data_IF_090328395484
#
_entry.id   IF_090328395484
#
_cell.length_a   1.000
_cell.length_b   1.000
_cell.length_c   1.000
_cell.angle_alpha   90.00
_cell.angle_beta   90.00
_cell.angle_gamma   90.00
#
_symmetry.space_group_name_H-M   'P 1'
#
loop_
_entity.id
_entity.type
_entity.pdbx_description
1 polymer ?
#
# COMPACT_ATOMS: atom_id res chain seq x y z
N UNK A 1 45.22 -0.97 1.26
CA UNK A 1 45.16 -0.74 0.04
C UNK A 1 45.50 -2.60 -0.52
N UNK A 2 44.16 -3.20 -1.36
CA UNK A 2 44.37 -4.07 -2.19
C UNK A 2 44.32 -3.98 -3.73
N UNK A 3 45.22 -4.62 -4.14
CA UNK A 3 44.79 -4.75 -5.64
C UNK A 3 43.95 -5.67 -6.69
N UNK A 4 42.50 -4.83 -7.43
CA UNK A 4 41.72 -5.82 -8.26
C UNK A 4 42.49 -6.48 -8.83
N UNK A 5 42.66 -7.93 -9.03
CA UNK A 5 42.80 -8.41 -9.38
C UNK A 5 42.13 -9.52 -10.84
N UNK A 6 40.71 -9.44 -10.27
CA UNK A 6 39.53 -9.87 -10.84
C UNK A 6 38.24 -9.60 -11.20
N UNK A 7 37.45 -8.94 -11.68
CA UNK A 7 35.87 -8.85 -11.77
C UNK A 7 35.24 -9.55 -12.47
N UNK A 8 33.92 -10.69 -11.96
CA UNK A 8 33.63 -11.48 -13.13
C UNK A 8 31.82 -11.42 -12.77
N UNK A 9 31.49 -11.56 -14.12
CA UNK A 9 29.97 -11.41 -14.09
C UNK A 9 29.75 -12.62 -13.37
N UNK A 10 28.23 -12.74 -12.54
CA UNK A 10 27.70 -13.93 -12.24
C UNK A 10 27.14 -14.62 -12.94
N UNK A 11 27.42 -15.91 -12.94
CA UNK A 11 26.58 -16.84 -14.33
C UNK A 11 25.57 -16.87 -13.90
N UNK A 12 24.35 -16.67 -12.74
CA UNK A 12 22.99 -16.78 -12.77
C UNK A 12 21.84 -15.51 -12.86
N UNK A 13 23.04 -14.40 -12.77
CA UNK A 13 22.52 -13.48 -12.77
C UNK A 13 23.52 -11.83 -13.69
N UNK A 14 23.18 -11.84 -14.62
CA UNK A 14 24.52 -11.08 -15.70
C UNK A 14 24.12 -9.63 -15.18
N UNK A 15 23.19 -9.07 -14.13
CA UNK A 15 23.03 -7.96 -13.15
C UNK A 15 24.49 -7.68 -12.68
N UNK A 16 25.04 -8.72 -12.18
CA UNK A 16 25.68 -8.63 -10.59
C UNK A 16 27.38 -9.22 -10.92
N UNK A 17 28.05 -9.07 -10.29
CA UNK A 17 29.65 -9.22 -10.67
C UNK A 17 30.26 -9.39 -9.05
N UNK A 18 31.43 -10.22 -9.54
CA UNK A 18 32.14 -10.32 -7.82
C UNK A 18 33.45 -9.84 -8.20
N UNK A 19 34.22 -8.73 -7.18
CA UNK A 19 35.08 -8.06 -7.19
C UNK A 19 36.06 -8.98 -6.64
N UNK A 20 37.29 -9.41 -6.87
CA UNK A 20 38.46 -9.95 -6.18
C UNK A 20 40.03 -8.84 -6.24
N UNK A 21 40.07 -9.23 -5.05
CA UNK A 21 41.35 -8.04 -4.88
C UNK A 21 42.91 -8.82 -4.17
N UNK A 22 43.98 -9.27 -4.62
CA UNK A 22 45.27 -10.28 -4.21
C UNK A 22 44.58 -11.55 -4.08
N UNK A 23 43.88 -11.79 -5.33
CA UNK A 23 43.19 -12.89 -5.48
C UNK A 23 42.30 -13.47 -4.22
N UNK A 24 41.69 -12.96 -3.03
CA UNK A 24 40.80 -13.05 -2.48
C UNK A 24 39.55 -12.07 -3.29
N UNK A 25 38.12 -12.52 -2.21
CA UNK A 25 36.83 -12.56 -3.03
C UNK A 25 36.67 -10.95 -1.61
N UNK A 26 36.05 -10.16 -2.30
CA UNK A 26 35.86 -9.04 -1.92
C UNK A 26 34.83 -8.34 -1.24
N UNK A 27 33.75 -8.67 -2.68
CA UNK A 27 31.91 -8.23 -2.75
C UNK A 27 31.61 -8.73 -3.38
N UNK A 28 30.36 -8.78 -3.81
CA UNK A 28 29.64 -8.57 -4.88
C UNK A 28 28.60 -7.63 -5.38
N UNK A 29 28.48 -6.78 -5.89
CA UNK A 29 27.48 -6.02 -6.49
C UNK A 29 27.53 -5.81 -7.58
N UNK A 30 25.71 -4.88 -7.87
CA UNK A 30 25.56 -4.24 -9.52
C UNK A 30 26.43 -3.89 -10.28
N UNK A 31 26.92 -4.57 -11.29
CA UNK A 31 27.35 -3.99 -12.29
C UNK A 31 27.61 -2.54 -12.79
N UNK A 32 26.27 -1.97 -12.79
CA UNK A 32 26.15 -0.61 -12.70
C UNK A 32 27.19 0.32 -11.86
N UNK A 33 27.62 -0.23 -10.76
CA UNK A 33 28.51 0.19 -9.79
C UNK A 33 29.86 0.04 -10.31
N UNK A 34 30.38 -1.17 -11.00
CA UNK A 34 31.58 -1.39 -11.40
C UNK A 34 31.68 0.32 -12.38
N UNK A 35 30.64 0.71 -13.39
CA UNK A 35 30.74 1.50 -14.24
C UNK A 35 30.65 2.53 -13.92
N UNK A 36 30.32 2.97 -12.82
CA UNK A 36 29.63 4.30 -11.96
C UNK A 36 31.32 4.49 -11.29
N UNK A 37 32.04 4.25 -10.59
CA UNK A 37 33.44 3.68 -9.91
C UNK A 37 34.46 3.63 -10.70
N UNK A 38 34.70 3.67 -11.95
CA UNK A 38 35.27 3.25 -12.91
C UNK A 38 36.59 1.85 -12.08
N UNK A 39 36.05 1.39 -11.89
CA UNK A 39 36.67 -0.33 -11.34
C UNK A 39 37.08 -1.00 -12.18
N UNK A 40 38.45 -1.08 -12.12
CA UNK A 40 39.34 -2.25 -13.37
C UNK A 40 39.66 -2.66 -12.58
N UNK A 41 40.41 -3.97 -13.48
CA UNK A 41 41.58 -4.79 -13.11
C UNK A 41 42.78 -4.15 -12.87
N UNK A 42 43.60 -4.19 -11.82
CA UNK A 42 44.93 -3.38 -11.41
C UNK A 42 45.05 -1.82 -10.72
N UNK A 43 43.24 -1.79 -10.43
CA UNK A 43 42.88 -0.49 -9.33
C UNK A 43 43.48 -1.06 -8.08
N UNK A 44 44.04 -0.19 -7.63
CA UNK A 44 44.15 0.13 -5.72
C UNK A 44 42.54 0.23 -5.30
N UNK A 45 42.35 -0.43 -4.60
CA UNK A 45 41.16 -0.59 -3.33
C UNK A 45 41.20 -0.31 -2.02
N UNK A 46 40.61 0.61 -1.54
CA UNK A 46 41.00 0.97 0.36
C UNK A 46 39.11 -0.31 0.74
N UNK A 47 39.32 0.19 2.21
CA UNK A 47 38.14 -0.20 2.80
C UNK A 47 37.10 0.44 2.92
N UNK A 48 37.05 1.90 2.52
CA UNK A 48 36.04 2.94 2.45
C UNK A 48 35.20 2.71 1.05
N UNK A 49 36.03 2.83 -0.04
CA UNK A 49 35.38 2.73 -1.05
C UNK A 49 34.92 1.30 -0.95
N UNK A 50 35.02 0.20 -0.76
CA UNK A 50 34.22 -1.41 -0.42
C UNK A 50 33.30 -0.62 0.04
N UNK A 51 33.01 -0.06 1.12
CA UNK A 51 31.85 -0.29 2.04
C UNK A 51 30.86 0.93 1.19
N UNK A 52 31.61 2.08 0.66
CA UNK A 52 30.67 2.81 -0.20
C UNK A 52 29.83 1.82 -1.13
N UNK A 53 30.47 1.13 -2.01
CA UNK A 53 30.03 0.13 -2.55
C UNK A 53 29.04 -0.85 -2.51
N UNK A 54 29.47 -1.78 -1.28
CA UNK A 54 28.52 -2.45 -0.55
C UNK A 54 27.17 -1.15 -0.02
N UNK A 55 27.19 -0.24 0.75
CA UNK A 55 26.07 0.33 0.81
C UNK A 55 25.40 1.01 -0.41
N UNK A 56 25.74 1.32 -1.44
CA UNK A 56 25.02 1.64 -2.81
C UNK A 56 24.32 0.41 -3.47
N UNK A 57 25.10 -0.81 -3.55
CA UNK A 57 24.37 -2.47 -3.53
C UNK A 57 23.28 -2.29 -3.09
N UNK A 58 23.56 -2.70 -1.56
CA UNK A 58 22.28 -2.51 -0.50
C UNK A 58 20.78 -1.67 -1.13
N UNK A 59 21.28 -0.38 -1.06
CA UNK A 59 20.16 0.58 -1.92
C UNK A 59 19.27 -0.59 -2.71
N UNK A 60 20.64 -0.68 -3.77
CA UNK A 60 19.99 -1.12 -5.17
C UNK A 60 18.87 -2.20 -4.91
N UNK A 61 19.31 -3.13 -4.57
CA UNK A 61 18.59 -3.98 -4.45
C UNK A 61 17.04 -3.83 -3.04
N UNK A 62 17.12 -2.86 -2.26
CA UNK A 62 16.41 -2.49 -1.52
C UNK A 62 15.18 -1.73 -2.29
N UNK A 63 15.60 -0.62 -3.69
CA UNK A 63 14.75 -0.35 -4.62
C UNK A 63 14.37 -1.16 -5.60
N UNK A 64 15.34 -1.96 -5.88
CA UNK A 64 14.39 -3.20 -7.00
C UNK A 64 13.29 -4.07 -5.90
N UNK A 65 13.63 -4.00 -5.05
CA UNK A 65 12.56 -4.96 -4.15
C UNK A 65 11.16 -3.95 -3.72
N UNK A 66 11.13 -2.99 -3.64
CA UNK A 66 10.47 -2.34 -3.83
C UNK A 66 9.79 -1.87 -4.95
N UNK A 67 10.36 -1.86 -5.70
CA UNK A 67 9.99 -1.76 -7.52
C UNK A 67 8.71 -2.82 -7.51
N UNK A 68 9.82 -4.09 -7.66
CA UNK A 68 9.00 -5.10 -7.71
C UNK A 68 7.40 -5.39 -6.81
N UNK A 69 7.39 -4.66 -5.89
CA UNK A 69 6.27 -4.84 -5.01
C UNK A 69 4.94 -4.00 -5.22
N UNK A 70 5.35 -2.30 -5.81
CA UNK A 70 4.54 -1.76 -6.29
C UNK A 70 3.92 -2.16 -8.03
N UNK A 71 5.18 -2.61 -9.15
CA UNK A 71 4.54 -2.96 -9.92
C UNK A 71 3.41 -4.14 -9.74
N UNK A 72 3.01 -4.93 -8.74
CA UNK A 72 2.33 -5.86 -8.91
C UNK A 72 0.39 -5.62 -8.30
N UNK A 73 0.67 -4.40 -7.55
CA UNK A 73 -0.24 -3.61 -6.90
C UNK A 73 0.32 -2.57 -5.95
N UNK A 74 -0.85 -1.07 -6.21
CA UNK A 74 -0.55 0.02 -5.05
C UNK A 74 -0.32 -0.35 -4.01
N UNK A 75 0.42 0.03 -3.32
CA UNK A 75 1.12 -0.02 -1.87
C UNK A 75 1.34 1.53 -1.33
N UNK A 76 0.47 1.16 0.26
CA UNK A 76 0.87 2.25 1.19
C UNK A 76 2.27 2.22 1.53
N UNK A 77 3.00 3.93 1.60
CA UNK A 77 4.35 3.10 2.79
C UNK A 77 4.58 2.82 3.87
N UNK A 78 3.91 2.25 4.34
CA UNK A 78 3.79 1.58 6.19
C UNK A 78 4.56 0.30 5.26
N UNK A 79 3.33 -0.27 3.92
CA UNK A 79 3.41 -1.36 3.51
C UNK A 79 4.56 -2.23 2.83
N UNK A 80 5.52 -0.63 2.15
CA UNK A 80 6.55 -0.51 1.53
C UNK A 80 7.84 -0.78 2.55
N UNK A 81 8.01 -0.24 3.50
CA UNK A 81 8.53 -0.38 4.92
C UNK A 81 8.70 -1.26 5.48
N UNK A 82 7.53 -1.84 5.75
CA UNK A 82 7.57 -3.32 6.13
C UNK A 82 8.01 -4.50 5.37
N UNK A 83 7.98 -4.49 4.60
CA UNK A 83 8.33 -5.24 3.11
C UNK A 83 9.47 -5.09 3.34
N UNK A 84 10.68 -3.58 3.83
CA UNK A 84 11.83 -4.04 3.34
C UNK A 84 12.45 -4.19 4.60
N UNK A 85 11.94 -4.48 6.04
CA UNK A 85 12.09 -4.29 7.20
C UNK A 85 12.42 -6.16 7.02
N UNK A 86 11.16 -6.84 6.48
CA UNK A 86 11.26 -8.29 6.48
C UNK A 86 11.97 -9.10 5.70
N UNK A 87 12.96 -7.94 4.77
CA UNK A 87 13.95 -8.11 4.21
C UNK A 87 15.23 -8.04 4.31
N UNK A 88 15.75 -7.72 5.73
CA UNK A 88 16.07 -7.24 6.55
C UNK A 88 17.69 -6.03 5.60
N UNK A 89 16.78 -5.41 5.53
CA UNK A 89 17.31 -3.91 5.31
C UNK A 89 17.13 -2.78 6.37
N UNK A 90 18.53 -2.20 6.67
CA UNK A 90 18.63 -1.07 7.49
C UNK A 90 18.02 0.03 7.37
N UNK A 91 17.44 0.70 8.26
CA UNK A 91 16.34 1.85 8.19
C UNK A 91 17.03 3.18 7.78
N UNK A 92 18.46 3.27 7.45
CA UNK A 92 18.89 4.20 6.49
C UNK A 92 18.99 3.75 5.03
N UNK A 93 18.80 2.68 4.68
CA UNK A 93 18.86 1.97 3.36
C UNK A 93 16.86 2.59 3.14
N UNK A 94 16.67 1.92 4.33
CA UNK A 94 14.68 1.95 3.97
C UNK A 94 14.35 3.54 3.45
N UNK A 95 14.79 4.45 4.21
CA UNK A 95 14.40 5.94 4.36
C UNK A 95 14.82 6.78 3.00
N UNK A 96 15.88 5.89 2.61
CA UNK A 96 16.54 6.67 1.34
C UNK A 96 15.50 5.99 0.20
N UNK A 97 15.40 4.54 0.45
CA UNK A 97 13.96 4.04 -1.14
C UNK A 97 13.05 4.75 -0.57
N UNK A 98 12.50 4.72 0.11
CA UNK A 98 10.73 5.46 0.57
C UNK A 98 11.04 6.96 0.35
N UNK A 99 12.29 7.81 0.76
CA UNK A 99 12.03 9.03 0.02
C UNK A 99 12.19 9.58 -1.48
N UNK A 100 13.52 8.33 -2.24
CA UNK A 100 13.49 8.28 -3.63
C UNK A 100 11.67 7.82 -3.89
N UNK A 101 10.95 6.84 -3.70
CA UNK A 101 10.02 6.50 -4.26
C UNK A 101 8.60 7.65 -4.52
N UNK A 102 8.97 8.19 -3.09
CA UNK A 102 8.20 9.51 -2.85
C UNK A 102 8.31 10.60 -3.97
N UNK A 103 10.03 11.29 -4.49
CA UNK A 103 10.07 12.23 -5.47
C UNK A 103 9.83 11.31 -6.42
N UNK A 104 9.73 10.53 -6.66
CA UNK A 104 9.16 9.80 -8.60
C UNK A 104 7.53 9.74 -8.29
N UNK A 105 6.75 9.95 -7.03
CA UNK A 105 5.42 9.98 -7.52
C UNK A 105 4.73 8.11 -7.43
N UNK A 106 6.03 7.76 -7.21
CA UNK A 106 5.62 6.33 -6.96
C UNK A 106 4.97 5.63 -5.90
N UNK A 107 4.97 6.45 -4.79
CA UNK A 107 4.53 6.28 -3.28
C UNK A 107 3.92 7.43 -3.41
N UNK A 108 2.34 7.13 -2.89
CA UNK A 108 1.56 8.43 -2.42
C UNK A 108 0.44 7.78 -1.86
N UNK A 109 0.55 8.70 -0.60
CA UNK A 109 -0.48 7.54 0.34
C UNK A 109 -1.77 8.35 0.21
N UNK A 110 -1.64 9.39 -0.19
CA UNK A 110 -3.03 10.58 -0.24
C UNK A 110 -3.87 9.93 -1.89
N UNK A 111 -2.93 9.42 -2.62
CA UNK A 111 -3.52 9.12 -4.01
C UNK A 111 -4.19 7.94 -3.27
N UNK A 112 -3.74 6.93 -2.71
CA UNK A 112 -3.73 5.80 -2.43
C UNK A 112 -4.99 5.64 -1.56
N UNK A 113 -5.48 6.23 -1.07
CA UNK A 113 -6.24 6.90 0.16
C UNK A 113 -7.96 6.77 -0.74
N UNK A 114 -7.50 8.09 -1.54
CA UNK A 114 -8.86 8.45 -2.37
C UNK A 114 -9.32 7.40 -3.10
N UNK A 115 -8.16 6.59 -4.28
CA UNK A 115 -8.65 5.44 -4.74
C UNK A 115 -8.94 4.44 -3.91
N UNK A 116 -8.47 3.95 -2.76
CA UNK A 116 -9.59 2.99 -1.70
C UNK A 116 -10.43 3.35 -1.57
N UNK A 117 -10.95 4.74 -0.75
CA UNK A 117 -12.32 4.85 -0.53
C UNK A 117 -13.07 4.77 -1.53
N UNK A 118 -12.60 5.29 -2.57
CA UNK A 118 -13.49 5.55 -4.36
C UNK A 118 -14.05 4.20 -4.34
N UNK A 119 -13.15 3.10 -4.24
CA UNK A 119 -13.48 1.58 -4.24
C UNK A 119 -14.56 0.95 -2.83
N UNK A 120 -14.46 1.22 -2.21
CA UNK A 120 -14.91 0.63 -0.91
C UNK A 120 -16.14 1.12 -0.80
N UNK A 121 -16.21 2.35 -0.84
CA UNK A 121 -17.84 2.97 -0.81
C UNK A 121 -18.71 2.38 -1.70
N UNK A 122 -18.42 2.07 -3.02
CA UNK A 122 -18.98 1.12 -3.73
C UNK A 122 -19.79 -0.19 -3.23
N UNK A 123 -19.33 -0.45 -1.52
CA UNK A 123 -19.70 -1.92 -1.44
C UNK A 123 -19.98 -1.84 0.27
N UNK A 124 -19.40 -0.84 0.66
CA UNK A 124 -19.44 -0.89 2.02
C UNK A 124 -19.41 0.49 2.75
N UNK A 125 -19.81 0.86 3.99
CA UNK A 125 -19.68 1.97 4.96
C UNK A 125 -17.91 2.19 4.86
N UNK A 126 -18.34 3.65 5.22
CA UNK A 126 -16.89 5.00 5.11
C UNK A 126 -15.83 4.30 6.75
N UNK A 127 -16.60 4.32 7.56
CA UNK A 127 -16.19 3.58 8.94
C UNK A 127 -15.20 2.51 8.74
N UNK A 128 -15.56 1.27 7.53
CA UNK A 128 -14.88 0.12 7.82
C UNK A 128 -13.66 0.48 7.20
N UNK A 129 -13.74 1.54 5.93
CA UNK A 129 -12.98 1.75 4.90
C UNK A 129 -11.55 2.83 5.53
N UNK A 130 -11.92 3.27 6.48
CA UNK A 130 -11.30 4.42 7.02
C UNK A 130 -11.11 3.62 8.15
N UNK A 131 -10.74 2.33 9.05
CA UNK A 131 -10.49 1.65 9.72
C UNK A 131 -9.46 0.76 8.87
N UNK A 132 -9.54 0.07 7.69
CA UNK A 132 -9.10 -0.31 7.05
C UNK A 132 -7.68 0.70 6.49
N UNK A 133 -7.80 1.82 6.17
CA UNK A 133 -6.72 2.82 5.70
C UNK A 133 -5.92 2.92 7.15
N UNK A 134 -6.35 3.09 7.91
CA UNK A 134 -5.31 3.18 9.32
C UNK A 134 -4.53 1.81 9.63
N UNK A 135 -4.99 0.79 9.53
CA UNK A 135 -4.10 -0.42 9.82
C UNK A 135 -3.31 -0.45 8.52
N UNK A 136 -3.94 0.18 7.35
CA UNK A 136 -2.47 -0.17 6.13
C UNK A 136 -1.07 1.01 6.48
N UNK A 137 -0.98 1.82 7.55
CA UNK A 137 -0.17 2.88 7.88
C UNK A 137 -0.89 4.38 7.18
N UNK A 138 -1.67 4.27 6.50
CA UNK A 138 -2.38 5.71 5.92
C UNK A 138 -2.46 6.79 7.20
N UNK A 139 -1.75 7.75 7.44
CA UNK A 139 -1.74 9.03 8.28
C UNK A 139 -3.40 9.34 8.06
N UNK A 140 -3.57 9.78 9.79
CA UNK A 140 -4.58 10.54 9.91
C UNK A 140 -5.21 12.06 9.18
N UNK A 141 -4.08 12.50 8.97
CA UNK A 141 -4.26 13.65 7.93
C UNK A 141 -4.41 13.44 6.87
N UNK A 142 -4.10 12.53 6.16
CA UNK A 142 -3.99 12.23 4.71
C UNK A 142 -5.19 11.17 4.46
N UNK A 143 -5.94 10.81 5.70
CA UNK A 143 -6.91 10.49 5.52
C UNK A 143 -8.13 11.21 5.65
N UNK A 144 -7.73 11.90 6.32
CA UNK A 144 -8.83 13.13 6.58
C UNK A 144 -9.26 14.11 5.27
N UNK A 145 -8.25 14.01 4.44
CA UNK A 145 -8.02 14.88 3.34
C UNK A 145 -8.64 14.14 2.30
N UNK A 146 -8.28 12.76 1.93
CA UNK A 146 -9.28 11.92 1.01
C UNK A 146 -10.92 11.74 1.59
N UNK A 147 -11.04 11.88 2.64
CA UNK A 147 -12.79 11.87 3.24
C UNK A 147 -13.34 13.48 2.62
N UNK A 148 -12.80 14.35 2.67
CA UNK A 148 -13.40 15.70 2.60
C UNK A 148 -13.30 15.63 1.13
N UNK A 149 -12.65 15.36 0.51
CA UNK A 149 -12.77 15.43 -1.11
C UNK A 149 -13.62 14.33 -1.65
N UNK A 150 -14.21 13.63 -0.64
CA UNK A 150 -15.48 12.82 -1.44
C UNK A 150 -16.96 12.75 -0.49
N UNK A 151 -16.59 14.09 0.29
CA UNK A 151 -18.00 14.74 1.32
C UNK A 151 -19.10 15.41 0.46
N UNK A 152 -18.97 15.77 -1.03
CA UNK A 152 -20.02 15.94 -1.75
C UNK A 152 -20.63 15.19 -2.45
N UNK A 153 -19.51 13.82 -2.51
CA UNK A 153 -20.35 12.45 -3.35
C UNK A 153 -21.48 11.57 -2.24
N UNK A 154 -22.46 11.45 -3.36
CA UNK A 154 -23.76 10.85 -2.52
C UNK A 154 -23.35 9.20 -2.92
N UNK A 155 -22.18 8.92 -3.46
CA UNK A 155 -22.10 7.20 -3.34
C UNK A 155 -22.10 6.32 -2.60
N UNK A 156 -21.59 7.25 -0.86
CA UNK A 156 -21.75 6.25 0.32
C UNK A 156 -23.46 5.93 0.47
N UNK A 157 -24.30 6.82 0.49
CA UNK A 157 -25.51 7.39 0.39
C UNK A 157 -26.18 6.77 -0.26
N UNK A 158 -26.14 6.28 -1.53
CA UNK A 158 -27.05 5.66 -3.04
C UNK A 158 -26.19 3.89 -2.60
N UNK A 159 -25.09 4.08 -2.20
CA UNK A 159 -24.80 2.51 -2.58
C UNK A 159 -25.33 2.15 -0.94
N UNK A 160 -25.57 2.47 0.46
CA UNK A 160 -26.02 2.44 1.39
C UNK A 160 -27.54 2.34 0.89
N UNK A 161 -28.55 2.70 0.48
CA UNK A 161 -30.16 2.67 0.15
C UNK A 161 -30.01 1.36 -0.54
N UNK A 162 -29.35 1.04 -1.20
CA UNK A 162 -29.70 0.32 -2.61
C UNK A 162 -29.17 -1.15 -2.38
N UNK A 163 -28.23 -1.25 -0.94
CA UNK A 163 -27.68 -2.24 -0.29
C UNK A 163 -29.22 -2.88 0.89
N UNK A 164 -29.59 -1.61 1.64
CA UNK A 164 -30.46 -1.45 2.14
C UNK A 164 -31.55 -2.01 1.31
N UNK A 165 -31.90 -1.49 0.45
CA UNK A 165 -33.87 -2.00 -0.26
C UNK A 165 -33.36 -3.66 -0.76
N UNK A 166 -32.32 -3.76 -1.37
CA UNK A 166 -31.69 -5.46 -1.30
C UNK A 166 -32.18 -6.36 -0.60
N UNK A 167 -31.84 -5.73 0.50
CA UNK A 167 -32.19 -6.51 2.22
C UNK A 167 -33.68 -6.79 2.60
N UNK A 168 -34.31 -5.46 2.41
CA UNK A 168 -35.25 -5.19 2.44
C UNK A 168 -36.31 -5.96 2.03
N UNK A 169 -36.22 -6.25 1.18
CA UNK A 169 -37.34 -6.79 -0.02
C UNK A 169 -36.91 -8.71 -0.30
N UNK A 170 -35.79 -9.14 0.73
CA UNK A 170 -35.38 -10.49 1.17
C UNK A 170 -36.14 -10.71 2.26
N UNK A 171 -36.11 -9.66 3.35
CA UNK A 171 -36.26 -10.21 5.00
C UNK A 171 -37.93 -9.48 4.81
N UNK A 172 -38.46 -8.67 4.14
CA UNK A 172 -40.18 -8.39 4.35
C UNK A 172 -41.42 -9.42 4.08
N UNK A 173 -40.32 -10.68 3.06
CA UNK A 173 -41.65 -12.03 2.78
C UNK A 173 -40.97 -13.01 3.93
N UNK A 174 -40.33 -12.68 4.82
CA UNK A 174 -40.08 -13.65 5.99
C UNK A 174 -40.32 -13.34 7.35
N UNK A 175 -39.82 -12.16 8.09
CA UNK A 175 -40.20 -11.02 8.74
C UNK A 175 -41.18 -9.98 8.82
N UNK A 176 -41.93 -10.32 9.72
CA UNK A 176 -43.41 -9.43 9.42
C UNK A 176 -43.65 -8.35 10.94
N UNK A 177 -42.80 -8.39 11.60
CA UNK A 177 -42.31 -7.92 12.94
C UNK A 177 -41.39 -6.69 12.40
N UNK A 178 -42.40 -5.33 12.16
CA UNK A 178 -41.29 -4.42 11.56
C UNK A 178 -40.12 -3.76 12.54
N UNK A 179 -40.13 -4.15 13.80
CA UNK A 179 -39.09 -3.87 15.08
C UNK A 179 -38.41 -5.30 14.58
N UNK A 180 -38.41 -6.13 14.36
CA UNK A 180 -37.18 -7.42 14.03
C UNK A 180 -36.74 -6.90 12.59
N UNK A 181 -37.77 -6.62 11.69
CA UNK A 181 -36.96 -6.17 10.20
C UNK A 181 -35.98 -5.09 10.58
N UNK A 182 -36.40 -4.07 10.99
CA UNK A 182 -35.67 -2.87 11.21
C UNK A 182 -34.33 -2.78 12.14
N UNK A 183 -34.31 -3.90 12.94
CA UNK A 183 -33.10 -4.16 13.63
C UNK A 183 -31.94 -5.10 12.79
N UNK A 184 -32.61 -6.38 12.10
CA UNK A 184 -31.88 -7.16 10.87
C UNK A 184 -31.59 -6.03 10.01
N UNK A 185 -31.85 -5.32 9.50
CA UNK A 185 -31.39 -4.17 8.58
C UNK A 185 -30.43 -3.43 8.90
N UNK A 186 -30.77 -2.37 10.39
CA UNK A 186 -29.52 -2.26 11.17
C UNK A 186 -28.40 -3.21 10.95
N UNK A 187 -28.46 -3.92 11.99
CA UNK A 187 -27.11 -4.86 12.17
C UNK A 187 -26.27 -5.32 10.80
N UNK A 188 -27.04 -5.38 9.89
CA UNK A 188 -26.31 -5.61 8.53
C UNK A 188 -25.67 -4.52 7.81
N UNK A 189 -26.16 -3.09 8.15
CA UNK A 189 -25.61 -2.09 7.73
C UNK A 189 -23.98 -2.09 8.60
N UNK A 190 -24.86 -1.57 10.17
CA UNK A 190 -23.65 -1.77 10.64
C UNK A 190 -22.19 -2.75 10.46
N UNK A 191 -22.77 -3.84 10.12
CA UNK A 191 -21.46 -4.98 9.83
C UNK A 191 -21.31 -4.62 8.41
N UNK A 192 -21.59 -3.68 7.76
CA UNK A 192 -21.19 -3.62 6.59
C UNK A 192 -20.56 -1.86 7.08
N UNK A 193 -20.58 -1.29 7.90
CA UNK A 193 -19.36 -0.01 8.31
C UNK A 193 -20.15 1.18 8.10
N UNK A 194 -21.33 1.40 7.76
CA UNK A 194 -22.55 2.99 7.90
C UNK A 194 -22.54 3.12 9.12
N UNK A 195 -22.61 4.46 9.08
CA UNK A 195 -22.69 5.15 10.37
C UNK A 195 -24.20 5.41 10.88
N UNK A 196 -23.96 5.62 12.14
CA UNK A 196 -25.56 5.37 12.63
C UNK A 196 -26.48 6.45 11.53
N UNK A 197 -26.10 7.71 11.46
CA UNK A 197 -27.01 8.90 10.69
C UNK A 197 -27.26 8.25 9.60
N UNK A 198 -26.74 7.61 8.76
CA UNK A 198 -26.88 7.56 7.20
C UNK A 198 -27.73 6.09 7.49
N UNK A 199 -27.71 5.10 7.97
CA UNK A 199 -28.38 4.12 8.80
C UNK A 199 -29.53 4.44 8.55
N UNK A 200 -29.91 5.22 9.93
CA UNK A 200 -31.40 5.78 10.81
C UNK A 200 -31.80 7.05 9.17
N UNK A 201 -31.55 7.49 8.55
CA UNK A 201 -32.03 8.20 7.71
C UNK A 201 -32.36 7.09 6.56
N UNK A 202 -31.27 5.83 5.69
CA UNK A 202 -31.46 5.24 5.39
C UNK A 202 -32.81 4.03 5.33
N UNK A 203 -33.22 3.99 6.38
CA UNK A 203 -34.25 2.71 7.15
C UNK A 203 -35.61 3.89 7.34
N UNK A 204 -35.54 5.32 7.34
CA UNK A 204 -36.64 5.93 7.09
C UNK A 204 -37.48 5.88 5.93
N UNK A 205 -36.10 6.05 4.92
CA UNK A 205 -36.82 6.39 3.67
C UNK A 205 -37.05 4.69 3.32
N UNK A 206 -36.50 3.81 3.26
CA UNK A 206 -37.15 2.47 3.18
C UNK A 206 -38.49 1.99 3.86
N UNK A 207 -38.78 2.57 4.78
CA UNK A 207 -40.21 2.00 5.67
C UNK A 207 -41.15 2.81 5.13
N UNK A 208 -40.72 4.66 4.64
CA UNK A 208 -42.19 5.15 4.28
C UNK A 208 -42.53 4.43 2.82
N UNK A 209 -41.16 4.15 1.79
CA UNK A 209 -41.84 3.61 0.65
C UNK A 209 -42.56 2.51 0.29
N UNK A 210 -42.37 1.73 1.71
CA UNK A 210 -43.07 0.81 1.90
C UNK A 210 -44.80 0.62 2.46
N UNK A 211 -44.91 1.84 3.07
CA UNK A 211 -45.96 2.39 4.06
C UNK A 211 -46.77 3.31 2.18
N UNK A 212 -46.48 3.62 1.42
CA UNK A 212 -46.89 4.29 0.48
C UNK A 212 -47.56 3.50 -0.60
N UNK A 213 -46.81 2.16 -1.04
CA UNK A 213 -47.23 0.86 -1.56
C UNK A 213 -48.29 -0.12 -1.42
N UNK A 214 -49.29 0.15 -0.08
CA UNK A 214 -50.20 -0.57 0.35
C UNK A 214 -51.70 0.16 0.34
#
# INVERSE_FOLDING_TARGET
>A
MKTITKISENKKNSSRVSIYADEEFLLSCDKELIFKRGLVKGMKIDTDLLLEIAKEDTFIRARETALRSLERTMKTEEEIQKKLLEKEFDDDTIARVISLLKEYNLLNDARYAELYLKEKLRSRGQKKAKFELLHKGVDKEVLNEALESLKDSSLEEETCFKLAKKKYDQLCKREQDPFKLKSKLYTFLAGKGYEYELISSTLRKILADSDEEY
#
